data_IF_499685119434
#
_entry.id   IF_499685119434
#
_cell.length_a   1.000
_cell.length_b   1.000
_cell.length_c   1.000
_cell.angle_alpha   90.00
_cell.angle_beta   90.00
_cell.angle_gamma   90.00
#
_symmetry.space_group_name_H-M   'P 1'
#
loop_
_entity.id
_entity.type
_entity.pdbx_description
1 polymer ?
#
# COMPACT_ATOMS: atom_id res chain seq x y z
N UNK A 1 37.22 -81.68 11.28
CA UNK A 1 38.67 -82.47 11.26
C UNK A 1 39.37 -81.66 9.85
N UNK A 2 39.83 -80.45 9.63
CA UNK A 2 41.42 -80.27 9.13
C UNK A 2 41.37 -80.49 8.01
N UNK A 3 41.42 -79.50 6.90
CA UNK A 3 42.36 -78.06 7.21
C UNK A 3 42.33 -77.21 6.00
N UNK A 4 42.34 -75.99 6.41
CA UNK A 4 42.68 -75.21 5.04
C UNK A 4 43.73 -75.40 4.05
N UNK A 5 43.88 -74.85 3.15
CA UNK A 5 44.89 -74.21 2.83
C UNK A 5 45.01 -72.48 2.05
N UNK A 6 45.78 -71.84 2.47
CA UNK A 6 46.27 -70.03 1.77
C UNK A 6 46.97 -70.38 0.54
N UNK A 7 47.11 -69.27 -0.49
CA UNK A 7 47.54 -68.98 -1.61
C UNK A 7 47.67 -68.61 -2.76
N UNK A 8 46.83 -68.06 -4.05
CA UNK A 8 47.95 -67.10 -3.82
C UNK A 8 46.86 -65.73 -5.43
N UNK A 9 47.07 -64.48 -5.25
CA UNK A 9 47.35 -63.66 -6.15
C UNK A 9 47.05 -63.80 -7.28
N UNK A 10 46.63 -62.81 -8.17
CA UNK A 10 46.86 -62.12 -9.24
C UNK A 10 45.43 -62.88 -10.85
N UNK A 11 44.81 -61.88 -11.26
CA UNK A 11 45.02 -60.89 -11.96
C UNK A 11 43.74 -60.06 -11.71
N UNK A 12 44.12 -58.26 -11.56
CA UNK A 12 43.08 -57.09 -12.48
C UNK A 12 43.24 -56.96 -13.44
N UNK A 13 41.84 -56.85 -14.27
CA UNK A 13 42.02 -56.35 -15.74
C UNK A 13 40.59 -55.68 -15.80
N UNK A 14 40.17 -54.17 -14.90
CA UNK A 14 39.07 -53.42 -14.94
C UNK A 14 39.22 -52.65 -16.54
N UNK A 15 38.61 -53.48 -17.19
CA UNK A 15 38.71 -52.34 -18.38
C UNK A 15 37.86 -50.92 -18.20
N UNK A 16 38.53 -50.03 -17.66
CA UNK A 16 37.99 -48.28 -17.48
C UNK A 16 38.12 -47.58 -18.87
N UNK A 17 36.71 -47.38 -19.47
CA UNK A 17 36.55 -46.79 -20.58
C UNK A 17 36.58 -45.34 -20.27
N UNK A 18 38.04 -44.92 -20.49
CA UNK A 18 38.32 -43.73 -20.40
C UNK A 18 37.03 -43.01 -21.68
N UNK A 19 36.26 -42.36 -20.90
CA UNK A 19 35.53 -41.21 -21.83
C UNK A 19 35.58 -40.04 -21.57
N UNK A 20 36.73 -39.57 -22.70
CA UNK A 20 37.23 -38.22 -23.19
C UNK A 20 35.86 -37.25 -22.93
N UNK A 21 36.33 -36.77 -21.84
CA UNK A 21 35.09 -35.06 -21.88
C UNK A 21 35.66 -34.50 -22.48
N UNK A 22 34.87 -34.14 -23.88
CA UNK A 22 35.12 -33.16 -25.24
C UNK A 22 34.97 -32.04 -24.26
N UNK A 23 35.77 -31.30 -23.56
CA UNK A 23 35.20 -29.55 -23.25
C UNK A 23 35.09 -28.67 -24.09
N UNK A 24 33.48 -28.55 -24.84
CA UNK A 24 33.09 -27.51 -26.07
C UNK A 24 33.26 -25.84 -24.75
N UNK A 25 34.61 -25.75 -25.33
CA UNK A 25 34.49 -23.98 -24.58
C UNK A 25 34.40 -23.32 -25.58
N UNK A 26 32.51 -23.47 -25.63
CA UNK A 26 31.93 -22.17 -26.35
C UNK A 26 32.04 -20.97 -25.74
N UNK A 27 33.10 -19.87 -26.46
CA UNK A 27 33.41 -18.76 -26.14
C UNK A 27 31.86 -18.05 -26.16
N UNK A 28 31.46 -17.75 -25.35
CA UNK A 28 30.10 -16.96 -24.62
C UNK A 28 30.36 -15.75 -25.16
N UNK A 29 29.90 -15.32 -26.36
CA UNK A 29 30.16 -13.41 -26.92
C UNK A 29 29.50 -13.23 -25.50
N UNK A 30 29.65 -11.82 -25.24
CA UNK A 30 29.38 -11.01 -23.79
C UNK A 30 27.87 -10.64 -25.04
N UNK A 31 26.82 -10.45 -24.23
CA UNK A 31 25.80 -10.00 -24.74
C UNK A 31 25.90 -8.97 -25.58
N UNK A 32 25.19 -8.66 -26.51
CA UNK A 32 25.11 -7.28 -27.03
C UNK A 32 25.02 -6.11 -26.60
N UNK A 33 25.50 -4.90 -26.84
CA UNK A 33 25.68 -3.76 -25.82
C UNK A 33 24.25 -3.49 -26.01
N UNK A 34 22.94 -3.78 -25.04
CA UNK A 34 21.86 -3.53 -24.88
C UNK A 34 21.48 -1.40 -25.46
N UNK A 35 21.10 -1.46 -26.39
CA UNK A 35 21.23 -0.38 -27.10
C UNK A 35 20.26 0.79 -25.93
N UNK A 36 20.40 2.02 -26.29
CA UNK A 36 19.58 3.12 -25.21
C UNK A 36 18.06 2.80 -25.33
N UNK A 37 17.34 2.38 -26.65
CA UNK A 37 16.03 2.13 -26.54
C UNK A 37 15.82 1.12 -25.73
N UNK A 38 16.58 0.18 -25.44
CA UNK A 38 16.35 -1.13 -24.45
C UNK A 38 16.61 -1.03 -23.43
N UNK A 39 17.20 0.04 -22.90
CA UNK A 39 16.91 0.44 -21.25
C UNK A 39 15.63 1.50 -21.22
N UNK A 40 14.83 1.76 -21.50
CA UNK A 40 13.73 2.48 -21.93
C UNK A 40 12.52 1.82 -21.84
N UNK A 41 12.41 0.35 -22.69
CA UNK A 41 11.51 -0.44 -22.28
C UNK A 41 11.25 -1.04 -21.16
N UNK A 42 9.70 -0.76 -21.04
CA UNK A 42 8.72 -1.31 -19.86
C UNK A 42 9.24 -2.88 -19.37
N UNK A 43 9.07 -2.68 -17.76
CA UNK A 43 9.19 -3.97 -17.08
C UNK A 43 8.13 -4.78 -17.72
N UNK A 44 7.37 -5.99 -17.91
CA UNK A 44 6.25 -6.98 -17.76
C UNK A 44 5.56 -6.43 -16.48
N UNK A 45 6.39 -6.33 -15.90
CA UNK A 45 5.78 -5.76 -14.51
C UNK A 45 5.22 -4.14 -14.72
N UNK A 46 5.68 -3.13 -14.98
CA UNK A 46 5.48 -1.97 -15.28
C UNK A 46 4.31 -1.81 -16.63
N UNK A 47 4.41 -2.70 -17.31
CA UNK A 47 2.97 -2.85 -18.23
C UNK A 47 1.78 -3.51 -17.69
N UNK A 48 1.92 -4.62 -17.04
CA UNK A 48 0.93 -5.06 -16.35
C UNK A 48 0.23 -3.67 -15.02
N UNK A 49 0.91 -2.78 -14.84
CA UNK A 49 0.32 -1.82 -14.27
C UNK A 49 -0.36 -0.86 -15.07
N UNK A 50 0.53 -0.46 -15.99
CA UNK A 50 -0.17 0.15 -17.15
C UNK A 50 -1.56 -0.30 -17.51
N UNK A 51 -1.71 -1.56 -18.38
CA UNK A 51 -2.47 -2.41 -18.20
C UNK A 51 -3.95 -2.02 -17.26
N UNK A 52 -3.28 -1.83 -15.95
CA UNK A 52 -4.92 -2.17 -14.92
C UNK A 52 -4.98 -0.69 -14.73
N UNK A 53 -4.05 0.47 -14.39
CA UNK A 53 -4.60 1.32 -14.98
C UNK A 53 -5.89 2.12 -16.15
N UNK A 54 -5.54 1.80 -17.17
CA UNK A 54 -6.37 1.88 -18.44
C UNK A 54 -7.46 1.14 -18.18
N UNK A 55 -7.86 -0.15 -17.96
CA UNK A 55 -8.97 -1.10 -18.29
C UNK A 55 -9.97 -1.06 -16.69
N UNK A 56 -8.59 -1.29 -15.66
CA UNK A 56 -9.52 -1.79 -14.29
C UNK A 56 -10.09 -0.03 -14.03
N UNK A 57 -11.86 -0.88 -13.39
CA UNK A 57 -12.14 0.73 -13.14
C UNK A 57 -11.93 1.54 -11.99
N UNK A 58 -11.28 2.92 -11.96
CA UNK A 58 -10.83 3.51 -11.23
C UNK A 58 -11.42 4.88 -11.37
N UNK A 59 -11.51 5.52 -10.48
CA UNK A 59 -12.75 7.25 -10.64
C UNK A 59 -11.60 7.79 -10.01
N UNK A 60 -11.52 8.94 -10.55
CA UNK A 60 -11.32 10.18 -9.62
C UNK A 60 -12.09 11.26 -8.93
N UNK A 61 -11.99 11.58 -7.63
CA UNK A 61 -13.21 11.76 -6.68
C UNK A 61 -12.74 13.48 -6.86
N UNK A 62 -11.40 13.77 -6.34
CA UNK A 62 -11.14 15.40 -6.16
C UNK A 62 -9.69 15.65 -6.50
N UNK A 63 -9.97 16.81 -7.40
CA UNK A 63 -8.08 17.17 -7.59
C UNK A 63 -8.20 18.62 -6.87
N UNK A 64 -6.78 18.58 -6.33
CA UNK A 64 -6.58 20.08 -5.40
C UNK A 64 -5.38 20.19 -5.88
N UNK A 65 -5.44 21.46 -6.68
CA UNK A 65 -4.22 22.48 -7.14
C UNK A 65 -3.47 23.08 -5.61
N UNK A 66 -2.48 22.34 -4.81
CA UNK A 66 -1.84 22.88 -4.34
C UNK A 66 -0.88 24.58 -4.27
N UNK A 67 0.27 23.58 -5.20
CA UNK A 67 1.02 24.97 -6.22
C UNK A 67 1.49 24.69 -7.37
N UNK A 68 2.40 25.34 -8.47
CA UNK A 68 2.06 25.20 -9.59
C UNK A 68 3.60 23.90 -9.99
N UNK A 69 3.58 23.17 -8.75
CA UNK A 69 4.40 21.94 -8.92
C UNK A 69 3.76 21.28 -7.85
N UNK A 70 3.02 21.11 -7.54
CA UNK A 70 2.20 20.08 -6.53
C UNK A 70 0.94 19.95 -6.65
N UNK A 71 0.25 18.82 -6.82
CA UNK A 71 -1.02 18.49 -7.55
C UNK A 71 -1.98 17.24 -6.33
N UNK A 72 -2.79 17.13 -5.35
CA UNK A 72 -3.19 16.18 -4.59
C UNK A 72 -4.67 15.82 -5.84
N UNK A 73 -4.90 14.36 -5.47
CA UNK A 73 -5.72 13.60 -6.32
C UNK A 73 -6.01 12.41 -5.31
N UNK A 74 -7.86 12.60 -5.36
CA UNK A 74 -8.32 11.15 -4.61
C UNK A 74 -8.92 10.14 -5.82
N UNK A 75 -8.51 9.11 -5.67
CA UNK A 75 -9.02 7.98 -6.53
C UNK A 75 -9.38 7.05 -5.85
N UNK A 76 -10.28 6.62 -6.19
CA UNK A 76 -11.12 5.45 -5.64
C UNK A 76 -10.43 4.05 -6.95
N UNK A 77 -10.22 3.12 -5.79
CA UNK A 77 -9.46 2.37 -6.61
C UNK A 77 -10.81 1.00 -7.08
N UNK A 78 -10.39 0.17 -7.57
CA UNK A 78 -11.28 -1.20 -8.06
C UNK A 78 -12.32 -1.51 -6.62
N UNK A 79 -12.17 -1.78 -5.64
CA UNK A 79 -12.50 -1.79 -4.37
C UNK A 79 -13.28 -1.14 -3.46
N UNK A 80 -13.53 0.24 -4.35
CA UNK A 80 -14.37 0.99 -3.22
C UNK A 80 -13.27 2.00 -2.05
N UNK A 81 -11.88 1.48 -2.47
CA UNK A 81 -10.90 2.11 -1.20
C UNK A 81 -10.56 3.50 -2.08
N UNK A 82 -10.53 4.37 -1.22
CA UNK A 82 -9.95 6.36 -1.67
C UNK A 82 -8.71 5.90 -1.27
N UNK A 83 -7.29 6.08 -2.41
CA UNK A 83 -6.22 6.49 -2.49
C UNK A 83 -6.10 8.03 -2.67
N UNK A 84 -5.36 8.99 -1.41
CA UNK A 84 -4.43 9.92 -1.77
C UNK A 84 -3.01 9.49 -2.62
N UNK A 85 -3.34 10.42 -3.71
CA UNK A 85 -2.33 10.67 -4.99
C UNK A 85 -1.78 11.96 -4.83
N UNK A 86 -0.04 12.19 -4.40
CA UNK A 86 0.09 13.26 -4.18
C UNK A 86 1.44 13.47 -5.87
N UNK A 87 0.97 14.64 -6.39
CA UNK A 87 1.83 14.74 -7.74
C UNK A 87 2.62 15.74 -7.58
N UNK A 88 3.77 15.49 -7.18
CA UNK A 88 5.35 16.32 -7.23
C UNK A 88 6.66 16.03 -7.94
N UNK A 89 7.76 16.35 -7.58
CA UNK A 89 9.07 15.96 -8.35
C UNK A 89 9.25 14.13 -7.88
N UNK A 90 8.81 14.11 -6.49
CA UNK A 90 8.39 12.56 -6.16
C UNK A 90 6.98 11.78 -6.44
N UNK A 91 6.31 11.39 -7.13
CA UNK A 91 4.73 11.26 -7.22
C UNK A 91 4.66 9.90 -5.48
N UNK A 92 3.62 10.03 -5.18
CA UNK A 92 3.40 9.61 -3.75
C UNK A 92 1.91 9.24 -3.58
N UNK A 93 1.47 7.64 -3.57
CA UNK A 93 0.38 6.85 -3.30
C UNK A 93 0.40 6.37 -1.71
N UNK A 94 -0.54 6.51 -1.38
CA UNK A 94 -1.21 5.84 0.13
C UNK A 94 -1.29 4.32 0.04
N UNK A 95 -1.39 3.92 -1.26
CA UNK A 95 -1.48 2.23 -1.48
C UNK A 95 -0.36 1.37 -1.23
N UNK A 96 -0.91 -0.14 -0.94
CA UNK A 96 -0.16 -0.70 -0.42
C UNK A 96 1.01 -1.41 -1.68
N UNK A 97 0.75 -0.96 -2.92
CA UNK A 97 1.67 -1.38 -3.98
C UNK A 97 3.02 -0.21 -3.99
N UNK A 98 2.59 1.02 -3.53
CA UNK A 98 3.48 2.02 -3.26
C UNK A 98 3.94 2.09 -2.22
N UNK A 99 3.89 1.48 -1.13
CA UNK A 99 4.21 1.34 0.19
C UNK A 99 5.43 0.58 0.21
N UNK A 100 5.45 -0.49 -0.88
CA UNK A 100 6.89 -2.07 -1.58
C UNK A 100 7.86 -1.13 -2.12
N UNK A 101 7.81 0.59 -2.22
CA UNK A 101 8.73 1.04 -3.27
C UNK A 101 8.16 1.38 -4.78
N UNK A 102 7.13 1.17 -5.09
CA UNK A 102 7.00 0.57 -7.05
C UNK A 102 5.97 2.08 -6.65
N UNK A 103 5.96 2.49 -8.23
CA UNK A 103 5.16 2.89 -9.12
C UNK A 103 3.54 1.96 -9.22
N UNK A 104 2.57 2.28 -9.11
CA UNK A 104 1.39 1.63 -8.29
C UNK A 104 0.26 2.22 -9.78
N UNK A 105 -0.14 1.66 -9.75
CA UNK A 105 -1.82 1.38 -10.84
C UNK A 105 -2.35 2.88 -10.20
N UNK A 106 -2.26 3.28 -8.93
CA UNK A 106 -2.97 4.57 -9.10
C UNK A 106 -2.79 5.89 -9.61
N UNK A 107 -1.29 6.43 -9.04
CA UNK A 107 0.05 7.14 -10.04
C UNK A 107 -0.43 6.87 -11.16
N UNK A 108 -0.31 5.62 -11.98
CA UNK A 108 -0.06 5.51 -13.78
C UNK A 108 -1.69 6.01 -13.96
N UNK A 109 -2.89 5.85 -13.09
CA UNK A 109 -3.78 6.26 -13.74
C UNK A 109 -4.46 7.78 -13.85
N UNK A 110 -3.66 8.47 -12.83
CA UNK A 110 -3.17 9.67 -12.62
C UNK A 110 -3.13 10.44 -14.30
N UNK A 111 -1.47 9.98 -14.27
CA UNK A 111 -1.23 10.32 -15.33
C UNK A 111 -1.75 9.47 -16.76
N UNK A 112 -2.18 8.71 -17.04
CA UNK A 112 -2.54 8.09 -18.19
C UNK A 112 -4.44 9.17 -18.22
N UNK A 113 -4.77 9.24 -17.21
CA UNK A 113 -6.29 9.81 -17.62
C UNK A 113 -6.55 10.72 -17.09
N UNK A 114 -6.24 11.12 -16.13
CA UNK A 114 -6.40 12.27 -15.56
C UNK A 114 -5.80 13.79 -16.12
N UNK A 115 -4.16 13.31 -16.29
CA UNK A 115 -3.66 14.17 -17.13
C UNK A 115 -3.11 14.19 -18.24
N UNK A 116 -4.00 13.06 -18.95
CA UNK A 116 -3.61 12.62 -20.43
C UNK A 116 -1.83 12.69 -20.82
N UNK A 117 -1.33 12.14 -19.99
CA UNK A 117 0.41 11.82 -20.40
C UNK A 117 0.17 10.90 -21.68
N UNK A 118 0.87 11.15 -22.94
CA UNK A 118 0.57 9.94 -23.74
C UNK A 118 1.45 9.05 -23.52
N UNK A 119 1.25 7.91 -23.92
CA UNK A 119 1.31 6.56 -23.38
C UNK A 119 2.53 5.87 -23.79
N UNK A 120 3.00 6.50 -24.84
CA UNK A 120 4.42 6.67 -25.85
C UNK A 120 5.14 7.25 -25.00
N UNK A 121 5.20 8.40 -23.52
CA UNK A 121 6.41 9.12 -23.09
C UNK A 121 6.93 8.60 -22.10
N UNK A 122 7.93 8.88 -22.11
CA UNK A 122 9.48 8.48 -21.18
C UNK A 122 8.63 8.38 -19.59
N UNK A 123 8.17 9.53 -19.21
CA UNK A 123 7.86 10.05 -18.43
C UNK A 123 6.91 9.04 -17.10
N UNK A 124 5.67 8.17 -18.00
CA UNK A 124 4.69 7.78 -17.12
C UNK A 124 5.47 6.36 -16.29
N UNK A 125 6.72 6.30 -16.34
CA UNK A 125 7.25 5.46 -15.72
C UNK A 125 8.86 5.84 -15.14
N UNK A 126 9.01 7.16 -15.05
CA UNK A 126 9.94 7.63 -14.45
C UNK A 126 9.02 7.48 -12.36
N UNK A 127 10.35 7.28 -11.63
CA UNK A 127 10.14 7.31 -10.15
C UNK A 127 10.07 8.86 -9.58
N UNK A 128 10.76 9.84 -10.44
CA UNK A 128 10.99 11.18 -10.59
C UNK A 128 10.85 12.00 -11.94
N UNK A 129 10.32 13.33 -11.41
CA UNK A 129 10.07 13.88 -12.46
C UNK A 129 11.23 15.08 -12.01
N UNK A 130 11.52 15.75 -13.58
CA UNK A 130 11.94 17.39 -13.75
C UNK A 130 11.16 18.05 -13.24
N UNK A 131 11.75 19.47 -12.62
CA UNK A 131 10.58 20.76 -12.26
C UNK A 131 10.07 21.28 -13.18
N UNK A 132 10.98 20.88 -14.37
CA UNK A 132 10.09 21.34 -15.90
C UNK A 132 9.57 20.72 -16.93
N UNK A 133 9.55 19.63 -16.54
CA UNK A 133 8.80 18.45 -16.97
C UNK A 133 7.16 18.25 -16.47
N UNK A 134 7.39 18.37 -14.74
CA UNK A 134 6.50 18.80 -14.44
C UNK A 134 5.25 19.75 -14.42
N UNK A 135 6.08 21.11 -14.74
CA UNK A 135 5.17 22.16 -15.29
C UNK A 135 4.74 22.09 -16.48
N UNK A 136 5.10 21.50 -17.71
CA UNK A 136 4.83 21.45 -18.78
C UNK A 136 3.49 20.52 -18.70
N UNK A 137 3.55 18.94 -17.99
CA UNK A 137 2.61 18.49 -17.87
C UNK A 137 1.25 18.85 -17.22
N UNK A 138 1.32 19.37 -16.20
CA UNK A 138 0.71 20.57 -15.38
C UNK A 138 -0.19 21.75 -16.27
N UNK A 139 0.64 22.09 -17.19
CA UNK A 139 -0.21 23.46 -18.13
C UNK A 139 -0.92 22.16 -19.38
N UNK A 140 0.20 21.14 -19.91
CA UNK A 140 -1.00 20.57 -20.57
C UNK A 140 -2.12 20.08 -20.21
N UNK A 141 -2.05 19.68 -18.85
CA UNK A 141 -2.93 19.05 -18.28
C UNK A 141 -4.60 20.37 -17.65
N UNK A 142 -4.06 21.46 -17.54
CA UNK A 142 -4.80 22.73 -17.76
C UNK A 142 -5.88 22.89 -19.13
N UNK A 143 -5.52 22.40 -20.14
CA UNK A 143 -5.70 22.76 -21.19
C UNK A 143 -6.87 21.81 -21.55
N UNK A 144 -6.72 20.71 -20.94
CA UNK A 144 -7.51 19.58 -21.26
C UNK A 144 -8.35 19.10 -20.06
N UNK A 145 -10.03 19.25 -20.41
CA UNK A 145 -11.04 18.77 -19.20
C UNK A 145 -10.89 17.38 -18.90
N UNK A 146 -10.91 16.59 -17.97
CA UNK A 146 -10.83 15.49 -17.96
C UNK A 146 -12.03 14.96 -18.08
N UNK A 147 -12.14 13.99 -19.01
CA UNK A 147 -13.50 13.19 -19.61
C UNK A 147 -14.56 13.28 -18.35
N UNK A 148 -16.06 12.59 -18.49
CA UNK A 148 -16.73 12.26 -17.36
C UNK A 148 -16.78 10.63 -17.16
N UNK A 149 -16.12 10.08 -17.95
CA UNK A 149 -15.57 8.70 -17.81
C UNK A 149 -14.37 8.09 -16.78
N UNK A 150 -14.02 9.32 -16.42
CA UNK A 150 -12.73 9.50 -15.36
C UNK A 150 -13.25 9.76 -13.58
N UNK A 151 -14.40 10.71 -13.83
CA UNK A 151 -14.79 11.90 -13.12
C UNK A 151 -15.75 10.46 -12.25
N UNK A 152 -15.88 10.76 -11.09
CA UNK A 152 -16.76 10.00 -9.99
C UNK A 152 -17.92 10.51 -9.81
N UNK A 153 -19.21 9.70 -10.24
CA UNK A 153 -20.74 10.38 -10.14
C UNK A 153 -20.43 11.24 -8.59
N UNK A 154 -21.66 12.31 -9.08
CA UNK A 154 -21.69 13.01 -7.94
C UNK A 154 -21.94 12.51 -6.36
N UNK A 155 -22.86 11.10 -6.61
CA UNK A 155 -23.04 10.60 -5.32
C UNK A 155 -21.89 10.23 -4.37
N UNK A 156 -20.34 9.61 -5.14
CA UNK A 156 -19.26 9.44 -4.96
C UNK A 156 -18.74 10.43 -4.23
N UNK A 157 -18.67 11.50 -5.03
CA UNK A 157 -18.22 13.25 -4.30
C UNK A 157 -18.73 13.42 -2.98
N UNK A 158 -19.81 13.22 -2.71
CA UNK A 158 -20.35 14.05 -1.72
C UNK A 158 -20.32 12.94 -0.53
N UNK A 159 -20.12 11.58 -0.46
CA UNK A 159 -19.92 10.29 0.57
C UNK A 159 -18.41 11.17 0.63
N UNK A 160 -17.61 11.32 -0.35
CA UNK A 160 -16.24 11.34 0.64
C UNK A 160 -16.11 12.58 1.11
N UNK A 161 -16.73 13.95 0.44
CA UNK A 161 -16.60 15.43 0.89
C UNK A 161 -17.60 15.53 2.21
N UNK A 162 -18.27 14.28 2.64
CA UNK A 162 -18.78 14.29 3.92
C UNK A 162 -18.01 13.43 4.77
N UNK A 163 -17.35 12.46 4.31
CA UNK A 163 -16.39 11.75 5.17
C UNK A 163 -15.06 12.56 5.61
N UNK A 164 -14.47 13.38 4.70
CA UNK A 164 -13.56 13.97 4.77
C UNK A 164 -13.97 15.50 5.46
N UNK A 165 -14.98 15.81 5.64
CA UNK A 165 -15.32 16.73 6.41
C UNK A 165 -15.66 16.52 7.79
N UNK A 166 -15.94 15.36 7.84
CA UNK A 166 -16.02 14.56 9.62
C UNK A 166 -14.74 14.63 10.19
N UNK A 167 -13.87 14.70 9.19
CA UNK A 167 -12.21 13.96 9.31
C UNK A 167 -11.63 15.45 9.39
N UNK A 168 -11.35 16.45 8.82
CA UNK A 168 -11.10 17.76 9.02
C UNK A 168 -11.83 18.52 10.07
N UNK A 169 -12.86 18.19 10.34
CA UNK A 169 -13.49 19.57 11.65
C UNK A 169 -13.36 18.22 12.68
N UNK A 170 -11.60 17.50 12.93
CA UNK A 170 -11.40 16.78 14.36
C UNK A 170 -12.19 16.98 15.11
N UNK A 171 -12.78 15.72 15.64
CA UNK A 171 -13.89 16.09 16.71
C UNK A 171 -13.02 16.72 18.02
N UNK A 172 -13.46 17.93 17.99
CA UNK A 172 -13.64 18.80 19.24
C UNK A 172 -14.68 17.68 20.09
N UNK A 173 -14.09 16.31 20.43
CA UNK A 173 -14.80 15.53 21.11
C UNK A 173 -14.64 16.55 22.87
N UNK A 174 -15.57 17.74 22.37
CA UNK A 174 -16.50 17.87 24.06
C UNK A 174 -17.34 17.11 23.72
N UNK A 175 -17.53 15.54 23.91
CA UNK A 175 -18.35 14.47 24.37
C UNK A 175 -18.45 14.57 26.05
N UNK A 176 -19.33 14.63 26.58
CA UNK A 176 -19.65 13.72 27.76
C UNK A 176 -19.08 13.10 28.44
N UNK A 177 -17.58 13.13 28.30
CA UNK A 177 -16.57 11.67 28.58
C UNK A 177 -16.23 12.20 29.74
N UNK A 178 -16.01 10.76 30.61
CA UNK A 178 -15.39 10.53 31.93
C UNK A 178 -14.38 11.30 32.12
N UNK A 179 -14.30 12.40 32.79
CA UNK A 179 -12.88 12.97 33.38
C UNK A 179 -11.70 12.31 33.67
N UNK A 180 -10.37 13.02 33.21
CA UNK A 180 -9.16 12.32 33.43
C UNK A 180 -8.81 12.41 34.60
N UNK A 181 -8.29 11.21 35.61
CA UNK A 181 -7.61 11.25 36.67
C UNK A 181 -6.33 11.46 36.65
N UNK A 182 -5.66 12.39 38.02
CA UNK A 182 -4.80 12.90 38.27
C UNK A 182 -3.09 11.64 37.70
N UNK A 183 -2.74 12.55 37.74
CA UNK A 183 -1.51 11.00 37.04
C UNK A 183 -0.29 10.73 38.27
N UNK A 184 -0.32 11.50 38.98
CA UNK A 184 1.01 11.36 40.09
C UNK A 184 0.67 10.45 40.91
N UNK A 185 -0.12 9.74 41.26
CA UNK A 185 -0.82 8.47 42.15
C UNK A 185 -0.85 6.97 41.23
N UNK A 186 -0.58 7.02 39.81
CA UNK A 186 -0.98 5.62 39.32
C UNK A 186 0.06 5.18 38.42
N UNK A 187 0.14 3.92 38.81
CA UNK A 187 0.83 3.36 37.39
C UNK A 187 0.58 2.31 36.26
N UNK A 188 1.30 2.86 35.45
CA UNK A 188 0.92 1.91 33.60
C UNK A 188 0.80 0.68 34.09
N UNK A 189 -0.35 0.22 33.84
CA UNK A 189 -1.25 -1.33 33.94
C UNK A 189 -0.09 -1.93 32.82
N UNK A 190 0.31 -2.13 31.91
CA UNK A 190 1.51 -2.98 31.16
C UNK A 190 2.66 -2.46 31.35
N UNK A 191 3.36 -1.87 31.94
CA UNK A 191 4.61 -1.33 32.13
C UNK A 191 5.14 -1.49 33.36
N UNK A 192 4.07 -1.01 34.66
CA UNK A 192 3.89 -0.78 35.70
C UNK A 192 5.18 0.14 36.18
N UNK A 193 5.40 1.03 34.99
CA UNK A 193 6.22 2.37 35.36
C UNK A 193 4.86 3.36 35.98
N UNK A 194 5.49 4.22 36.33
CA UNK A 194 4.81 5.50 36.96
C UNK A 194 4.42 6.40 35.62
N UNK A 195 2.89 6.36 35.78
CA UNK A 195 2.63 7.59 34.51
C UNK A 195 2.74 9.14 34.74
N UNK A 196 3.81 9.55 35.89
CA UNK A 196 3.54 10.87 35.96
C UNK A 196 5.41 11.10 35.74
N UNK A 197 6.08 10.06 34.25
CA UNK A 197 7.35 9.99 34.00
C UNK A 197 7.75 11.45 32.43
N UNK A 198 6.48 11.85 32.61
CA UNK A 198 6.71 12.73 31.25
C UNK A 198 6.39 12.33 29.72
N UNK A 199 5.91 10.81 29.54
CA UNK A 199 5.47 9.99 28.52
C UNK A 199 3.97 10.65 28.26
N UNK A 200 3.57 10.18 26.62
CA UNK A 200 2.14 10.60 26.36
C UNK A 200 1.57 9.94 27.09
N UNK A 201 0.53 10.20 27.80
CA UNK A 201 -0.83 9.33 28.23
C UNK A 201 -1.87 9.04 27.37
N UNK A 202 -2.65 8.32 27.56
CA UNK A 202 -4.18 8.11 26.89
C UNK A 202 -4.93 7.72 27.92
N UNK A 203 -6.05 7.98 28.37
CA UNK A 203 -7.18 7.74 29.24
C UNK A 203 -8.65 7.43 28.95
N UNK A 204 -9.50 6.27 29.68
CA UNK A 204 -10.06 6.04 29.75
C UNK A 204 -11.65 6.98 29.61
N UNK A 205 -12.14 7.60 27.95
CA UNK A 205 -13.13 8.45 28.24
C UNK A 205 -14.53 8.10 28.59
N UNK A 206 -14.86 6.72 28.68
CA UNK A 206 -15.63 5.99 29.11
C UNK A 206 -16.54 6.01 29.80
N UNK A 207 -15.57 5.14 31.10
CA UNK A 207 -15.96 5.12 32.41
C UNK A 207 -15.65 5.20 33.34
N UNK A 208 -13.84 4.62 33.70
CA UNK A 208 -13.00 4.72 34.81
C UNK A 208 -12.01 6.00 34.84
N UNK A 209 -11.68 6.93 33.75
CA UNK A 209 -10.69 8.15 33.75
C UNK A 209 -9.54 7.39 33.83
N UNK A 210 -9.26 6.06 34.19
CA UNK A 210 -8.01 5.69 34.44
C UNK A 210 -6.88 5.84 33.22
N UNK A 211 -5.59 5.95 33.64
CA UNK A 211 -4.87 6.54 32.48
C UNK A 211 -3.51 5.22 31.84
N UNK A 212 -2.75 5.05 30.49
CA UNK A 212 -2.05 4.16 30.26
C UNK A 212 -1.27 5.13 29.40
N UNK A 213 0.15 4.85 29.39
CA UNK A 213 0.89 5.51 28.32
C UNK A 213 0.23 4.97 26.64
N UNK A 214 0.87 6.16 26.06
CA UNK A 214 0.36 6.14 24.27
C UNK A 214 1.03 4.90 23.48
N UNK A 215 2.48 4.15 24.02
CA UNK A 215 3.03 3.55 23.77
C UNK A 215 2.58 2.13 24.19
N UNK A 216 2.50 2.21 25.50
CA UNK A 216 1.62 0.32 25.96
C UNK A 216 0.19 0.13 25.65
N UNK A 217 -0.31 1.35 25.37
CA UNK A 217 -1.89 1.02 24.63
C UNK A 217 -1.57 0.73 23.40
N UNK A 218 -1.25 1.14 22.17
CA UNK A 218 -0.58 1.01 21.03
C UNK A 218 -0.69 -0.09 20.91
N UNK A 219 0.15 -0.84 21.94
CA UNK A 219 0.69 -2.51 21.66
C UNK A 219 -0.06 -3.50 22.12
N UNK A 220 -1.17 -2.75 23.11
CA UNK A 220 -2.18 -3.69 23.82
C UNK A 220 -2.91 -3.60 22.15
N UNK A 221 -3.85 -2.28 21.68
CA UNK A 221 -4.33 -1.97 20.62
C UNK A 221 -3.98 -3.42 19.18
N UNK A 222 -2.83 -3.25 18.83
CA UNK A 222 -2.64 -4.33 17.96
C UNK A 222 -2.67 -5.55 18.28
N UNK A 223 -2.50 -6.05 19.75
CA UNK A 223 -2.22 -7.58 20.25
C UNK A 223 -4.24 -7.62 20.42
N UNK A 224 -4.84 -6.92 20.49
CA UNK A 224 -6.53 -6.90 20.69
C UNK A 224 -6.81 -7.37 18.94
N UNK A 225 -6.48 -6.68 17.88
CA UNK A 225 -6.56 -6.16 16.21
C UNK A 225 -6.61 -7.55 15.79
N UNK A 226 -5.06 -8.33 16.05
CA UNK A 226 -4.25 -9.51 16.07
C UNK A 226 -5.17 -10.75 16.29
N UNK A 227 -6.25 -10.28 17.43
CA UNK A 227 -6.79 -11.46 17.81
C UNK A 227 -8.37 -11.30 17.20
N UNK A 228 -8.86 -10.17 16.85
CA UNK A 228 -10.40 -9.91 16.00
C UNK A 228 -10.90 -10.15 17.06
N UNK A 229 -10.15 -9.30 18.48
CA UNK A 229 -10.88 -9.19 19.84
C UNK A 229 -11.56 -7.54 19.70
N UNK A 230 -12.68 -7.56 20.42
CA UNK A 230 -12.46 -6.14 20.97
C UNK A 230 -11.85 -5.20 21.62
N UNK A 231 -11.77 -3.97 21.26
CA UNK A 231 -10.89 -3.52 22.05
C UNK A 231 -11.65 -2.54 23.40
N UNK A 232 -10.88 -2.94 24.18
CA UNK A 232 -11.95 -2.89 25.88
C UNK A 232 -10.81 -1.95 26.34
N UNK A 233 -11.22 -1.21 27.66
CA UNK A 233 -9.64 -0.65 28.70
C UNK A 233 -9.49 -1.54 29.75
N UNK A 234 -8.29 -1.94 29.77
CA UNK A 234 -7.60 -2.50 30.85
C UNK A 234 -7.87 -2.66 32.52
N UNK A 235 -8.44 -0.66 32.66
CA UNK A 235 -8.85 -1.63 33.81
C UNK A 235 -10.35 -1.96 34.19
N UNK A 236 -11.27 -0.51 33.62
CA UNK A 236 -13.04 -0.87 33.44
C UNK A 236 -13.25 -2.02 32.69
N UNK A 237 -12.85 -2.57 31.71
CA UNK A 237 -13.32 -3.46 30.51
C UNK A 237 -14.06 -3.14 29.94
N UNK A 238 -14.39 -1.65 29.90
CA UNK A 238 -15.87 -1.14 29.10
C UNK A 238 -15.29 -0.98 27.54
N UNK A 239 -16.15 -0.75 26.75
CA UNK A 239 -15.30 -0.69 25.63
C UNK A 239 -14.56 0.77 24.87
N UNK A 240 -13.55 0.19 24.29
CA UNK A 240 -12.84 1.43 24.08
C UNK A 240 -13.24 2.33 23.24
N UNK A 241 -13.53 3.79 23.37
CA UNK A 241 -14.92 4.63 22.23
C UNK A 241 -12.94 4.69 20.93
N UNK A 242 -12.97 3.78 19.91
CA UNK A 242 -12.56 3.42 18.76
C UNK A 242 -13.41 4.72 18.47
N UNK A 243 -12.88 5.86 17.92
CA UNK A 243 -14.02 6.40 17.04
C UNK A 243 -14.76 6.14 16.05
N UNK A 244 -15.84 5.67 16.76
CA UNK A 244 -16.71 5.20 15.75
C UNK A 244 -17.55 5.77 14.79
N UNK A 245 -17.62 7.07 14.69
CA UNK A 245 -18.07 8.12 13.28
C UNK A 245 -16.70 7.59 12.59
N UNK A 246 -15.34 7.01 12.87
CA UNK A 246 -14.58 6.49 11.79
C UNK A 246 -14.76 5.61 11.09
N UNK A 247 -15.15 4.16 11.49
CA UNK A 247 -15.01 3.06 11.09
C UNK A 247 -16.17 2.66 9.83
N UNK A 248 -17.43 3.06 10.03
CA UNK A 248 -18.25 3.26 8.91
C UNK A 248 -17.65 3.44 7.68
N UNK A 249 -16.89 4.19 7.56
CA UNK A 249 -16.37 4.99 6.52
C UNK A 249 -15.04 4.14 6.25
N UNK A 250 -14.38 3.88 7.26
CA UNK A 250 -13.07 2.78 6.53
C UNK A 250 -13.16 1.33 6.78
N UNK A 251 -13.26 0.99 5.62
CA UNK A 251 -12.81 -0.36 4.92
C UNK A 251 -12.12 -1.18 5.61
N UNK A 252 -11.81 -2.81 5.48
CA UNK A 252 -11.49 -3.62 6.89
C UNK A 252 -9.73 -3.38 6.57
N UNK A 253 -9.29 -2.55 5.11
CA UNK A 253 -7.56 -2.26 5.72
C UNK A 253 -7.55 -0.76 5.95
N UNK A 254 -8.71 0.20 6.33
CA UNK A 254 -8.00 1.03 7.27
C UNK A 254 -8.58 2.36 6.16
N UNK A 255 -8.59 2.65 4.99
CA UNK A 255 -9.05 3.45 4.41
C UNK A 255 -10.62 4.10 4.15
N UNK A 256 -10.79 5.25 3.76
CA UNK A 256 -12.22 5.39 3.09
C UNK A 256 -13.03 5.12 2.18
N UNK A 257 -13.87 4.07 2.17
CA UNK A 257 -14.34 2.79 1.24
C UNK A 257 -16.05 3.70 1.16
N UNK A 258 -15.82 3.45 -0.08
CA UNK A 258 -17.10 4.29 -0.95
C UNK A 258 -17.65 3.08 -2.27
N UNK A 259 -17.13 2.14 -1.58
CA UNK A 259 -17.78 0.53 -2.01
C UNK A 259 -19.42 0.49 -2.26
N UNK A 260 -19.81 0.73 -1.10
CA UNK A 260 -21.61 0.87 -1.21
C UNK A 260 -22.16 2.02 -1.80
N UNK A 261 -21.19 2.87 -2.28
CA UNK A 261 -22.03 4.02 -3.24
C UNK A 261 -21.86 3.79 -4.82
N UNK A 262 -20.61 2.91 -4.52
CA UNK A 262 -20.47 2.85 -6.62
C UNK A 262 -21.01 1.19 -6.89
N UNK A 263 -21.70 0.55 -6.15
CA UNK A 263 -22.22 -0.98 -6.04
C UNK A 263 -20.50 -1.52 -6.49
N UNK A 264 -19.18 -1.24 -6.14
CA UNK A 264 -18.36 -1.89 -6.36
C UNK A 264 -17.79 -2.92 -5.79
N UNK A 265 -18.01 -4.69 -5.95
CA UNK A 265 -17.51 -5.57 -5.35
C UNK A 265 -16.40 -5.35 -4.38
N UNK A 266 -16.48 -5.38 -3.12
CA UNK A 266 -15.46 -5.45 -2.05
C UNK A 266 -13.93 -6.36 -2.08
N UNK A 267 -14.66 -7.33 -2.93
CA UNK A 267 -13.92 -8.93 -3.53
C UNK A 267 -12.91 -8.14 -4.39
N UNK A 268 -11.65 -8.20 -4.22
CA UNK A 268 -10.38 -8.07 -5.26
C UNK A 268 -10.52 -9.18 -6.61
N UNK A 269 -11.77 -8.65 -7.46
CA UNK A 269 -11.64 -9.98 -8.72
C UNK A 269 -10.18 -10.27 -9.05
N UNK A 270 -9.76 -11.35 -9.02
CA UNK A 270 -9.06 -12.09 -9.29
C UNK A 270 -9.86 -11.65 -11.15
N UNK A 271 -9.71 -10.58 -12.43
CA UNK A 271 -9.29 -11.45 -13.56
C UNK A 271 -8.44 -12.35 -14.29
N UNK A 272 -9.46 -13.25 -14.10
CA UNK A 272 -8.83 -14.48 -15.20
C UNK A 272 -8.52 -13.58 -16.11
N UNK A 273 -6.94 -14.45 -16.82
CA UNK A 273 -6.60 -13.42 -18.21
C UNK A 273 -7.34 -14.45 -19.47
N UNK A 274 -8.08 -13.33 -20.34
CA UNK A 274 -8.40 -13.52 -21.76
C UNK A 274 -9.39 -15.39 -21.53
N UNK A 275 -10.42 -15.43 -21.46
CA UNK A 275 -11.17 -16.07 -22.48
C UNK A 275 -11.37 -15.46 -24.06
N UNK A 276 -10.38 -15.53 -24.93
CA UNK A 276 -9.89 -15.92 -26.52
C UNK A 276 -11.13 -16.49 -26.62
N UNK A 277 -12.17 -16.55 -27.38
CA UNK A 277 -13.11 -17.57 -28.19
C UNK A 277 -12.91 -16.72 -29.62
#
# INVERSE_FOLDING_TARGET
MKTKPMSREQDVAAKQSVRRHRSHNKAVQPPPLCSRSDWLAPSRANLRKTTRALHQRLYLIDKQVQSPLHQTFAVVGSTGNVYPVSIKAVPSCTCPDFLKGNLCKHILFVWLKCLRLPASSPHELQKALLTTELREIFEAATKVEPTLAVIATETIVDRYRAATAKLAAGSDDESDGVQQKPLEDSDCPVCFEALADGRPVVWCKEQCGNNIHAECFTQWEKSRRALVAQLTCMYCRSPWPVADGMTSLRGDEGYVNVATATNLSRHRGWSCPFNVR
#
